data_IF_932895119443
#
_entry.id   IF_932895119443
#
_cell.length_a   1.000
_cell.length_b   1.000
_cell.length_c   1.000
_cell.angle_alpha   90.00
_cell.angle_beta   90.00
_cell.angle_gamma   90.00
#
_symmetry.space_group_name_H-M   'P 1'
#
loop_
_entity.id
_entity.type
_entity.pdbx_description
1 polymer ?
#
# COMPACT_ATOMS: atom_id res chain seq x y z
N UNK A 1 4.73 -5.59 -0.13
CA UNK A 1 5.01 -5.80 -1.77
C UNK A 1 5.76 -5.40 -3.11
N UNK A 2 6.27 -4.42 -2.75
CA UNK A 2 7.30 -3.30 -3.40
C UNK A 2 8.97 -3.90 -3.63
N UNK A 3 9.29 -4.43 -2.20
CA UNK A 3 10.51 -5.16 -1.88
C UNK A 3 10.65 -6.04 -3.04
N UNK A 4 9.66 -7.08 -2.68
CA UNK A 4 9.95 -8.55 -2.96
C UNK A 4 8.95 -8.89 -4.27
N UNK A 5 8.85 -7.69 -4.81
CA UNK A 5 8.12 -7.65 -6.57
C UNK A 5 9.53 -7.25 -7.10
N UNK A 6 10.09 -6.37 -6.46
CA UNK A 6 11.57 -5.79 -7.15
C UNK A 6 12.46 -6.71 -7.09
N UNK A 7 12.73 -7.45 -5.99
CA UNK A 7 13.75 -8.69 -5.63
C UNK A 7 13.20 -9.88 -6.77
N UNK A 8 11.60 -10.14 -7.08
CA UNK A 8 11.92 -11.36 -7.90
C UNK A 8 11.89 -10.94 -9.32
N UNK A 9 11.21 -9.64 -10.01
CA UNK A 9 12.16 -9.29 -11.32
C UNK A 9 13.73 -9.12 -11.45
N UNK A 10 14.06 -8.93 -10.29
CA UNK A 10 15.47 -9.07 -10.75
C UNK A 10 16.21 -9.85 -10.59
N UNK A 11 15.84 -11.00 -10.50
CA UNK A 11 15.90 -12.18 -10.01
C UNK A 11 15.68 -13.04 -11.52
N UNK A 12 15.02 -12.38 -12.05
CA UNK A 12 14.49 -13.44 -12.94
C UNK A 12 14.71 -12.87 -14.37
N UNK A 13 15.70 -11.78 -14.25
CA UNK A 13 16.78 -10.85 -15.09
C UNK A 13 17.92 -11.41 -14.50
N UNK A 14 18.40 -12.42 -13.86
CA UNK A 14 19.46 -12.89 -14.11
C UNK A 14 20.36 -12.56 -12.81
N UNK A 15 20.15 -11.36 -12.03
CA UNK A 15 20.70 -11.20 -11.23
C UNK A 15 20.74 -11.63 -9.83
N UNK A 16 22.09 -11.81 -8.80
CA UNK A 16 22.04 -12.23 -7.54
C UNK A 16 20.94 -11.20 -6.58
N UNK A 17 20.58 -11.78 -6.23
CA UNK A 17 20.03 -10.55 -5.38
C UNK A 17 19.63 -11.13 -4.06
N UNK A 18 20.39 -10.38 -2.48
CA UNK A 18 19.67 -10.13 -1.37
C UNK A 18 18.34 -9.43 -0.47
N UNK A 19 17.69 -10.18 -0.37
CA UNK A 19 16.46 -9.15 0.03
C UNK A 19 16.73 -9.03 1.75
N UNK A 20 16.93 -7.48 2.37
CA UNK A 20 17.06 -7.43 3.93
C UNK A 20 15.61 -6.69 4.51
N UNK A 21 14.94 -8.00 5.17
CA UNK A 21 13.54 -7.32 5.94
C UNK A 21 14.40 -6.83 7.04
N UNK A 22 14.18 -5.47 7.87
CA UNK A 22 14.07 -5.01 9.57
C UNK A 22 13.13 -5.40 10.35
N UNK A 23 12.24 -6.26 9.79
CA UNK A 23 11.19 -7.00 11.08
C UNK A 23 11.68 -8.09 11.05
N UNK A 24 11.44 -9.05 12.07
CA UNK A 24 11.49 -10.36 12.15
C UNK A 24 10.37 -11.17 11.24
N UNK A 25 9.64 -10.24 10.94
CA UNK A 25 8.57 -10.90 10.06
C UNK A 25 8.53 -10.12 8.58
N UNK A 26 7.65 -11.25 7.54
CA UNK A 26 7.70 -10.80 6.28
C UNK A 26 6.15 -10.10 6.09
N UNK A 27 5.78 -9.00 4.64
CA UNK A 27 4.70 -8.59 4.77
C UNK A 27 4.48 -6.80 5.02
N UNK A 28 5.73 -6.27 5.29
CA UNK A 28 5.50 -4.75 6.19
C UNK A 28 4.17 -4.38 6.65
N UNK A 29 3.44 -3.97 5.46
CA UNK A 29 2.18 -3.33 6.14
C UNK A 29 1.00 -4.13 5.78
N UNK A 30 1.60 -5.80 4.99
CA UNK A 30 0.91 -6.77 5.09
C UNK A 30 0.84 -7.69 6.43
N UNK A 31 -0.04 -7.73 7.43
CA UNK A 31 -0.06 -8.44 8.59
C UNK A 31 -1.52 -9.20 8.39
N UNK A 32 -1.28 -10.61 8.99
CA UNK A 32 -2.21 -11.49 9.23
C UNK A 32 -2.28 -12.20 10.21
N UNK A 33 -2.97 -12.18 11.23
CA UNK A 33 -3.04 -13.20 12.30
C UNK A 33 -4.25 -14.46 11.95
N UNK A 34 -3.60 -15.36 12.58
CA UNK A 34 -3.97 -16.56 12.41
C UNK A 34 -4.75 -17.58 13.63
N UNK A 35 -4.47 -16.65 14.71
CA UNK A 35 -4.51 -17.13 16.41
C UNK A 35 -6.13 -17.53 16.76
N UNK A 36 -7.01 -17.02 16.12
CA UNK A 36 -8.79 -17.17 16.45
C UNK A 36 -8.91 -18.20 15.29
N UNK A 37 -8.06 -19.21 14.79
CA UNK A 37 -8.65 -20.26 14.05
C UNK A 37 -8.92 -19.72 12.46
N UNK A 38 -9.32 -18.39 12.15
CA UNK A 38 -9.30 -18.05 10.90
C UNK A 38 -7.97 -16.61 10.90
N UNK A 39 -7.88 -16.60 9.50
CA UNK A 39 -7.21 -15.47 9.32
C UNK A 39 -7.76 -14.11 9.50
N UNK A 40 -7.18 -12.95 10.14
CA UNK A 40 -7.64 -11.89 10.16
C UNK A 40 -6.49 -10.42 9.70
N UNK A 41 -6.76 -10.14 9.20
CA UNK A 41 -5.74 -8.99 8.54
C UNK A 41 -5.94 -7.62 9.05
N UNK A 42 -4.69 -7.28 9.95
CA UNK A 42 -4.32 -5.79 10.50
C UNK A 42 -3.54 -4.71 9.30
N UNK A 43 -3.70 -5.43 8.22
CA UNK A 43 -3.64 -4.76 6.99
C UNK A 43 -3.94 -4.39 5.91
N UNK A 44 -3.37 -4.69 4.60
CA UNK A 44 -4.20 -4.56 3.28
C UNK A 44 -5.09 -6.19 3.68
N UNK A 45 -6.19 -6.44 3.09
CA UNK A 45 -7.23 -7.77 3.23
C UNK A 45 -7.37 -7.87 1.76
N UNK A 46 -7.95 -6.67 0.61
CA UNK A 46 -8.51 -6.59 -0.58
C UNK A 46 -7.27 -6.22 -1.73
N UNK A 47 -8.03 -7.30 -2.97
CA UNK A 47 -7.25 -6.79 -4.06
C UNK A 47 -8.09 -6.10 -4.64
N UNK A 48 -8.29 -5.01 -5.07
CA UNK A 48 -9.19 -3.80 -5.54
C UNK A 48 -9.20 -3.98 -7.12
N UNK A 49 -10.07 -3.93 -7.89
CA UNK A 49 -10.21 -4.33 -9.58
C UNK A 49 -9.59 -5.48 -9.99
N UNK A 50 -9.96 -6.54 -9.64
CA UNK A 50 -9.10 -8.08 -9.73
C UNK A 50 -9.37 -8.30 -11.33
N UNK A 51 -9.44 -7.20 -12.44
CA UNK A 51 -9.50 -7.78 -13.65
C UNK A 51 -7.70 -8.26 -14.65
N UNK A 52 -7.96 -8.39 -15.91
CA UNK A 52 -6.45 -8.64 -16.24
C UNK A 52 -5.43 -7.73 -16.79
N UNK A 53 -5.84 -6.56 -16.03
CA UNK A 53 -5.14 -5.38 -16.22
C UNK A 53 -4.23 -4.83 -14.75
N UNK A 54 -4.84 -5.41 -13.38
CA UNK A 54 -4.55 -5.50 -12.46
C UNK A 54 -3.32 -6.23 -12.17
N UNK A 55 -2.32 -6.00 -12.29
CA UNK A 55 -0.78 -7.24 -11.95
C UNK A 55 -1.38 -8.14 -10.83
N UNK A 56 -1.88 -7.83 -9.94
CA UNK A 56 -2.29 -8.86 -8.29
C UNK A 56 -3.05 -10.28 -8.86
N UNK A 57 -4.16 -9.88 -9.66
CA UNK A 57 -4.69 -10.71 -10.68
C UNK A 57 -3.75 -12.30 -10.90
N UNK A 58 -3.24 -11.46 -11.51
CA UNK A 58 -2.24 -13.43 -12.24
C UNK A 58 -1.14 -13.53 -11.08
N UNK A 59 -0.67 -12.70 -10.28
CA UNK A 59 -0.27 -13.12 -9.32
C UNK A 59 -0.99 -13.85 -7.89
N UNK A 60 -2.27 -13.95 -8.19
CA UNK A 60 -3.25 -14.29 -6.78
C UNK A 60 -3.47 -15.84 -7.37
N UNK A 61 -4.35 -15.64 -8.77
CA UNK A 61 -4.04 -16.73 -9.52
C UNK A 61 -3.08 -17.65 -9.63
N UNK A 62 -2.07 -17.09 -9.55
CA UNK A 62 -0.67 -18.20 -10.47
C UNK A 62 0.06 -18.68 -9.18
N UNK A 63 -0.63 -18.59 -7.88
CA UNK A 63 -0.21 -18.99 -6.43
C UNK A 63 -1.64 -19.87 -5.85
N UNK A 64 -2.53 -19.92 -6.99
CA UNK A 64 -3.63 -20.56 -6.49
C UNK A 64 -4.15 -20.14 -5.14
N UNK A 65 -4.31 -19.21 -4.75
CA UNK A 65 -4.54 -18.14 -3.62
C UNK A 65 -6.47 -18.41 -3.49
N UNK A 66 -6.78 -18.38 -2.22
CA UNK A 66 -8.20 -18.32 -2.19
C UNK A 66 -8.88 -17.07 -1.62
N UNK A 67 -9.99 -16.68 -3.05
CA UNK A 67 -10.33 -14.86 -2.58
C UNK A 67 -12.22 -15.55 -2.73
N UNK A 68 -12.57 -14.63 -2.32
CA UNK A 68 -14.05 -14.50 -2.31
C UNK A 68 -14.04 -12.93 -3.10
N UNK A 69 -15.49 -12.91 -4.32
CA UNK A 69 -15.98 -11.74 -4.39
C UNK A 69 -16.82 -10.65 -3.36
N UNK A 70 -16.10 -10.02 -2.87
CA UNK A 70 -16.99 -9.14 -1.39
C UNK A 70 -17.87 -8.50 -2.34
N UNK A 71 -19.34 -8.63 -2.09
CA UNK A 71 -20.48 -8.45 -2.87
C UNK A 71 -20.93 -6.99 -2.33
N UNK A 72 -19.64 -5.45 -2.70
CA UNK A 72 -19.97 -4.42 -2.42
C UNK A 72 -21.09 -3.61 -2.89
N UNK A 73 -22.39 -4.27 -3.13
CA UNK A 73 -23.31 -4.00 -3.47
C UNK A 73 -24.53 -4.14 -2.67
N UNK A 74 -24.47 -4.21 -1.74
CA UNK A 74 -25.81 -5.05 -0.71
C UNK A 74 -25.17 -4.16 0.92
N UNK A 75 -24.81 -2.51 0.57
CA UNK A 75 -24.70 -2.53 2.08
C UNK A 75 -25.96 -1.59 2.84
N UNK A 76 -26.23 -2.25 3.95
CA UNK A 76 -27.68 -1.63 4.96
C UNK A 76 -26.74 -0.66 5.54
N UNK A 77 -27.25 0.95 5.79
CA UNK A 77 -26.93 1.97 6.49
C UNK A 77 -28.00 1.81 7.65
N UNK A 78 -27.30 1.96 8.71
CA UNK A 78 -27.75 2.49 9.76
C UNK A 78 -27.61 3.83 10.76
N UNK A 79 -28.67 4.60 11.28
CA UNK A 79 -27.99 5.49 12.09
C UNK A 79 -27.61 4.76 13.82
N UNK A 80 -27.07 6.16 14.58
CA UNK A 80 -26.93 5.52 15.79
C UNK A 80 -27.63 4.73 16.65
N UNK A 81 -29.05 5.11 16.61
CA UNK A 81 -30.23 3.91 16.70
C UNK A 81 -30.02 3.02 16.27
N UNK A 82 -29.74 2.64 15.49
CA UNK A 82 -30.29 1.31 14.73
C UNK A 82 -31.08 1.57 13.75
N UNK A 83 -32.00 2.87 13.52
CA UNK A 83 -32.70 2.63 12.39
C UNK A 83 -32.23 2.39 10.97
N UNK A 84 -32.48 1.63 10.11
CA UNK A 84 -32.78 1.69 8.85
C UNK A 84 -32.47 2.99 7.77
N UNK A 85 -31.76 3.44 6.84
CA UNK A 85 -31.44 4.52 6.17
C UNK A 85 -32.68 4.35 5.15
N UNK A 86 -33.70 5.00 4.69
CA UNK A 86 -34.71 5.27 3.73
C UNK A 86 -34.02 5.46 2.30
N UNK A 87 -34.64 5.58 1.66
CA UNK A 87 -33.88 5.46 0.32
C UNK A 87 -33.45 7.16 -0.31
N UNK A 88 -34.06 8.29 0.41
CA UNK A 88 -33.60 9.55 0.01
C UNK A 88 -32.15 9.72 1.01
N UNK A 89 -32.34 9.07 2.24
CA UNK A 89 -30.93 9.64 2.81
C UNK A 89 -30.13 8.40 2.32
N UNK A 90 -30.03 7.01 1.49
CA UNK A 90 -29.03 6.63 1.56
C UNK A 90 -28.97 7.24 0.12
N UNK A 91 -29.50 7.90 -1.33
CA UNK A 91 -29.57 8.46 -2.30
C UNK A 91 -28.25 10.16 -1.66
N UNK A 92 -28.65 10.63 -0.70
CA UNK A 92 -28.15 11.60 -0.26
C UNK A 92 -26.45 11.70 0.02
N UNK A 93 -26.48 10.03 0.81
CA UNK A 93 -25.56 10.06 0.97
C UNK A 93 -24.21 9.19 -0.66
N UNK A 94 -24.62 8.75 -0.97
CA UNK A 94 -24.41 7.98 -2.36
C UNK A 94 -23.99 9.11 -3.20
N UNK A 95 -24.35 10.58 -3.25
CA UNK A 95 -24.63 11.84 -3.53
C UNK A 95 -23.10 12.26 -3.41
N UNK A 96 -22.63 11.88 -2.03
CA UNK A 96 -21.77 12.81 -1.62
C UNK A 96 -20.56 12.03 -1.40
N UNK A 97 -20.00 10.65 -1.49
CA UNK A 97 -19.61 10.08 -1.17
C UNK A 97 -18.81 9.58 -2.68
N UNK A 98 -19.64 9.22 -3.41
CA UNK A 98 -19.19 9.02 -5.17
C UNK A 98 -19.27 10.01 -5.89
N UNK A 99 -20.62 10.78 -6.08
CA UNK A 99 -20.80 11.65 -7.19
C UNK A 99 -20.15 13.35 -6.67
N UNK A 100 -19.76 13.53 -5.56
CA UNK A 100 -18.94 14.76 -4.99
C UNK A 100 -17.57 14.40 -5.40
N UNK A 101 -17.17 14.53 -6.64
CA UNK A 101 -15.79 14.96 -7.25
C UNK A 101 -15.21 15.93 -7.51
N UNK A 102 -13.97 16.03 -7.22
CA UNK A 102 -13.47 17.22 -8.07
C UNK A 102 -12.91 16.71 -9.32
N UNK A 103 -13.10 17.97 -10.36
CA UNK A 103 -13.02 17.44 -11.75
C UNK A 103 -11.50 18.08 -12.14
N UNK A 104 -10.87 17.65 -12.94
CA UNK A 104 -9.77 17.80 -13.64
C UNK A 104 -9.81 19.59 -13.75
N UNK A 105 -8.38 19.95 -12.97
CA UNK A 105 -7.97 21.27 -12.55
C UNK A 105 -8.53 21.21 -11.27
N UNK A 106 -9.18 20.86 -10.37
CA UNK A 106 -10.08 21.76 -9.16
C UNK A 106 -7.90 21.62 -8.56
N UNK A 107 -8.78 22.72 -7.71
CA UNK A 107 -7.60 23.51 -6.38
C UNK A 107 -8.14 23.42 -5.24
N UNK A 108 -6.86 23.47 -4.36
CA UNK A 108 -7.44 23.90 -3.20
C UNK A 108 -7.36 22.83 -2.52
N UNK A 109 -8.27 22.18 -1.37
CA UNK A 109 -7.77 20.79 -0.62
C UNK A 109 -9.80 20.45 -0.98
N UNK A 110 -9.74 19.13 -0.27
CA UNK A 110 -10.84 18.77 -0.92
C UNK A 110 -12.22 18.65 0.09
N UNK A 111 -11.60 19.35 1.36
CA UNK A 111 -12.44 20.30 2.32
C UNK A 111 -13.44 21.15 1.47
N UNK A 112 -12.36 22.31 0.86
CA UNK A 112 -13.04 23.49 0.05
C UNK A 112 -13.02 23.12 -1.06
N UNK A 113 -13.55 22.00 -1.73
CA UNK A 113 -14.46 21.36 -3.09
C UNK A 113 -15.57 20.82 -1.94
N UNK A 114 -15.75 20.36 -1.17
CA UNK A 114 -16.78 19.62 -0.68
C UNK A 114 -17.61 20.76 0.15
N UNK A 115 -17.56 21.91 0.62
CA UNK A 115 -18.13 23.46 1.23
C UNK A 115 -18.33 24.21 0.06
N UNK A 116 -17.85 23.83 -1.20
CA UNK A 116 -18.13 24.56 -2.45
C UNK A 116 -19.66 23.59 -3.37
N UNK A 117 -19.61 22.57 -3.25
CA UNK A 117 -20.59 21.47 -3.45
C UNK A 117 -21.88 21.47 -3.27
N UNK A 118 -21.70 21.13 -1.93
CA UNK A 118 -22.82 21.64 -1.37
C UNK A 118 -22.71 21.82 0.71
N UNK A 119 -23.30 23.24 0.84
CA UNK A 119 -22.59 23.78 2.86
C UNK A 119 -23.16 22.85 2.98
N UNK A 120 -24.45 22.19 2.87
CA UNK A 120 -24.99 21.42 3.91
C UNK A 120 -23.84 19.82 4.44
N UNK A 121 -23.37 19.53 3.67
CA UNK A 121 -22.20 18.27 3.62
C UNK A 121 -21.94 18.37 5.38
N UNK A 122 -21.18 19.33 5.82
CA UNK A 122 -20.71 19.48 7.22
C UNK A 122 -21.54 19.45 8.28
N UNK A 123 -22.93 19.67 7.95
CA UNK A 123 -24.30 19.91 8.97
C UNK A 123 -24.78 18.96 8.89
N UNK A 124 -24.58 17.35 8.54
CA UNK A 124 -25.76 16.22 8.71
C UNK A 124 -24.59 15.50 8.98
N UNK A 125 -25.45 14.28 9.23
CA UNK A 125 -24.95 12.99 9.51
C UNK A 125 -24.60 11.91 8.82
N UNK A 126 -25.13 12.18 7.35
CA UNK A 126 -25.10 11.34 6.55
C UNK A 126 -22.93 12.50 5.77
N UNK A 127 -23.61 13.27 5.64
CA UNK A 127 -21.91 14.28 5.54
C UNK A 127 -20.82 13.93 6.23
N UNK A 128 -21.12 13.72 7.90
CA UNK A 128 -19.88 12.89 8.65
C UNK A 128 -19.69 11.87 8.49
N UNK A 129 -20.53 11.04 7.93
CA UNK A 129 -20.24 9.35 7.48
C UNK A 129 -19.72 9.26 6.52
N UNK A 130 -19.82 10.45 5.38
CA UNK A 130 -19.32 10.85 3.78
C UNK A 130 -17.89 10.88 4.19
N UNK A 131 -17.47 11.95 4.90
CA UNK A 131 -16.03 12.48 5.42
C UNK A 131 -15.80 11.33 5.94
N UNK A 132 -15.76 10.86 7.14
CA UNK A 132 -15.23 9.22 7.36
C UNK A 132 -14.70 8.67 6.47
N UNK A 133 -15.29 7.97 5.65
CA UNK A 133 -15.13 7.79 4.23
C UNK A 133 -14.15 7.93 3.18
N UNK A 134 -14.19 9.60 3.04
CA UNK A 134 -13.55 10.29 2.59
C UNK A 134 -11.67 10.21 3.38
N UNK A 135 -11.62 10.21 4.36
CA UNK A 135 -10.42 9.99 5.37
C UNK A 135 -10.21 8.73 5.04
N UNK A 136 -10.82 7.81 5.62
CA UNK A 136 -10.40 5.93 5.14
C UNK A 136 -9.59 6.12 3.99
N UNK A 137 -10.36 6.39 2.53
CA UNK A 137 -9.73 6.07 1.52
C UNK A 137 -8.58 6.74 1.08
N UNK A 138 -8.71 8.18 1.41
CA UNK A 138 -7.19 9.12 1.88
C UNK A 138 -6.40 9.05 2.53
N UNK A 139 -6.65 7.99 3.67
CA UNK A 139 -5.19 7.80 4.78
C UNK A 139 -5.38 9.26 5.83
N UNK A 140 -6.05 10.50 5.07
CA UNK A 140 -5.84 11.59 5.59
C UNK A 140 -7.04 12.44 5.84
N UNK A 141 -7.52 13.78 6.58
CA UNK A 141 -8.10 14.48 6.61
C UNK A 141 -8.14 14.86 5.51
N UNK A 142 -9.34 15.90 5.33
CA UNK A 142 -9.90 16.18 3.73
C UNK A 142 -9.32 17.85 3.76
N UNK A 143 -9.24 18.15 4.70
CA UNK A 143 -8.18 19.65 5.05
C UNK A 143 -6.77 19.61 4.87
N UNK A 144 -6.14 18.78 4.54
CA UNK A 144 -4.97 18.56 4.19
C UNK A 144 -4.88 17.12 2.78
N UNK A 145 -5.91 16.89 2.11
CA UNK A 145 -6.15 16.16 0.77
C UNK A 145 -5.92 17.29 -0.31
N UNK A 146 -5.03 17.27 -1.40
CA UNK A 146 -5.00 18.16 -2.22
C UNK A 146 -6.37 17.80 -3.80
N UNK A 147 -7.56 18.65 -4.02
CA UNK A 147 -8.57 18.31 -4.70
C UNK A 147 -8.30 17.55 -5.89
N UNK A 148 -7.40 18.25 -6.40
CA UNK A 148 -6.35 18.02 -7.55
C UNK A 148 -6.06 16.49 -7.64
N UNK A 149 -6.26 15.54 -6.11
CA UNK A 149 -5.12 14.41 -6.34
C UNK A 149 -6.54 13.15 -6.72
N UNK A 150 -8.05 13.77 -6.24
CA UNK A 150 -9.05 12.95 -6.44
C UNK A 150 -9.43 12.41 -7.82
N UNK A 151 -9.12 13.52 -9.05
CA UNK A 151 -9.43 12.37 -10.20
C UNK A 151 -8.80 12.38 -10.80
N UNK A 152 -7.28 11.80 -10.15
CA UNK A 152 -6.20 11.12 -10.46
C UNK A 152 -6.44 9.52 -10.14
N UNK A 153 -6.55 9.07 -9.18
CA UNK A 153 -6.47 8.02 -8.40
C UNK A 153 -8.22 7.26 -9.51
N UNK A 154 -9.38 7.63 -9.59
CA UNK A 154 -9.95 7.11 -10.12
C UNK A 154 -9.45 6.62 -11.98
N UNK A 155 -8.56 7.47 -12.51
CA UNK A 155 -8.43 7.09 -13.83
C UNK A 155 -7.43 5.70 -13.88
N UNK A 156 -6.82 5.32 -12.36
CA UNK A 156 -5.80 4.29 -12.71
C UNK A 156 -6.69 2.83 -12.05
N UNK A 157 -8.13 2.96 -11.95
CA UNK A 157 -9.03 1.80 -11.46
C UNK A 157 -9.15 0.80 -12.58
N UNK A 158 -8.81 -0.15 -12.16
CA UNK A 158 -8.49 -1.17 -13.46
C UNK A 158 -9.90 -2.17 -13.77
N UNK A 159 -10.84 -1.55 -12.98
CA UNK A 159 -12.37 -2.37 -13.07
C UNK A 159 -12.03 -4.08 -12.47
N UNK A 160 -13.69 -4.51 -12.08
CA UNK A 160 -13.53 -5.91 -12.19
C UNK A 160 -14.35 -6.25 -10.43
N UNK A 161 -14.07 -7.38 -10.42
CA UNK A 161 -14.37 -7.92 -8.95
C UNK A 161 -13.65 -7.35 -7.63
N UNK A 162 -13.85 -7.47 -6.55
CA UNK A 162 -13.27 -6.90 -5.40
C UNK A 162 -12.93 -8.01 -4.31
N UNK A 163 -11.51 -8.35 -4.38
CA UNK A 163 -11.36 -10.09 -4.01
C UNK A 163 -10.43 -9.52 -2.17
N UNK A 164 -11.52 -10.23 -1.63
CA UNK A 164 -11.33 -10.62 -0.20
C UNK A 164 -10.35 -11.93 -0.26
N UNK A 165 -9.36 -11.92 0.63
CA UNK A 165 -8.24 -12.51 0.52
C UNK A 165 -8.43 -13.76 1.55
N UNK A 166 -8.99 -15.06 1.27
CA UNK A 166 -9.48 -15.86 2.31
C UNK A 166 -8.21 -15.91 3.55
N UNK A 167 -7.02 -16.40 2.62
CA UNK A 167 -6.08 -16.85 3.31
C UNK A 167 -5.10 -16.07 4.21
N UNK A 168 -5.60 -15.09 4.16
CA UNK A 168 -5.66 -13.78 4.64
C UNK A 168 -4.44 -12.75 3.68
N UNK A 169 -4.20 -11.71 3.35
CA UNK A 169 -3.63 -10.80 2.54
C UNK A 169 -1.82 -10.83 2.44
N UNK A 170 -1.50 -11.32 3.76
CA UNK A 170 0.48 -11.96 3.85
C UNK A 170 0.77 -13.52 3.00
N UNK A 171 -0.41 -14.24 2.67
CA UNK A 171 -0.12 -15.26 2.51
C UNK A 171 0.73 -14.76 0.57
N UNK A 172 -0.25 -14.23 -0.24
CA UNK A 172 0.24 -13.65 -1.45
C UNK A 172 2.13 -13.18 -1.31
N UNK A 173 2.68 -11.72 -0.16
CA UNK A 173 3.73 -11.83 -0.06
C UNK A 173 4.53 -13.17 0.11
N UNK A 174 4.17 -14.11 1.03
CA UNK A 174 4.62 -15.66 1.16
C UNK A 174 5.17 -16.06 -0.23
N UNK A 175 4.02 -16.27 -0.75
CA UNK A 175 4.51 -17.34 -2.04
C UNK A 175 5.20 -16.41 -2.97
N UNK A 176 5.06 -15.38 -2.86
CA UNK A 176 6.09 -14.40 -3.72
C UNK A 176 7.28 -14.51 -3.10
N UNK A 177 7.76 -14.76 -1.92
CA UNK A 177 8.90 -15.22 -1.03
C UNK A 177 9.48 -16.23 -1.73
N UNK A 178 8.36 -17.72 -1.50
CA UNK A 178 8.78 -18.61 -1.70
C UNK A 178 9.28 -19.00 -2.76
N UNK A 179 8.85 -18.43 -4.12
CA UNK A 179 8.87 -18.35 -5.46
C UNK A 179 10.54 -17.34 -5.48
N UNK A 180 10.84 -16.69 -5.00
CA UNK A 180 11.88 -15.80 -5.36
C UNK A 180 13.16 -16.88 -4.47
N UNK A 181 13.26 -17.14 -3.79
CA UNK A 181 13.68 -18.54 -2.57
C UNK A 181 13.93 -19.53 -3.88
N UNK A 182 13.15 -20.09 -4.50
CA UNK A 182 12.85 -21.50 -5.13
C UNK A 182 13.60 -21.02 -6.35
N UNK A 183 13.76 -19.54 -6.78
CA UNK A 183 14.74 -19.41 -8.06
C UNK A 183 16.39 -18.56 -7.53
N UNK A 184 16.61 -19.36 -6.52
CA UNK A 184 18.05 -19.27 -6.04
C UNK A 184 18.66 -17.54 -5.09
N UNK A 185 16.76 -16.81 -4.99
CA UNK A 185 17.15 -15.42 -4.24
C UNK A 185 17.08 -15.64 -2.75
N UNK A 186 18.31 -14.77 -1.74
CA UNK A 186 18.42 -14.93 -0.48
C UNK A 186 17.32 -13.85 0.20
N UNK A 187 16.81 -14.29 1.40
CA UNK A 187 15.91 -13.37 2.33
C UNK A 187 16.06 -13.50 3.44
N UNK A 188 16.87 -12.24 4.03
CA UNK A 188 17.04 -12.08 5.57
C UNK A 188 16.24 -11.47 6.66
N UNK A 189 15.37 -12.21 7.60
CA UNK A 189 14.55 -11.04 8.36
C UNK A 189 15.40 -11.02 9.33
N UNK A 190 15.05 -9.65 10.34
CA UNK A 190 15.67 -9.34 11.46
C UNK A 190 16.58 -8.46 10.96
N UNK A 191 17.19 -8.21 9.44
CA UNK A 191 18.02 -7.51 8.94
C UNK A 191 17.73 -5.91 8.73
N UNK A 192 17.91 -4.98 9.83
CA UNK A 192 18.03 -4.17 9.79
C UNK A 192 18.63 -3.02 9.16
N UNK A 193 18.73 -2.94 8.14
CA UNK A 193 19.63 -1.72 7.36
C UNK A 193 19.68 -0.76 8.25
N UNK A 194 20.99 -0.41 8.54
CA UNK A 194 21.20 1.21 9.80
C UNK A 194 22.73 2.09 8.83
N UNK A 195 22.80 1.56 7.28
CA UNK A 195 23.51 2.80 6.40
C UNK A 195 23.85 2.08 5.46
N UNK A 196 23.29 3.27 4.41
CA UNK A 196 23.56 2.69 2.94
C UNK A 196 24.85 3.55 2.16
N UNK A 197 26.17 3.18 2.03
CA UNK A 197 27.06 4.23 1.58
C UNK A 197 27.33 3.91 0.07
N UNK A 198 27.15 4.94 -0.41
CA UNK A 198 27.15 4.52 -2.02
C UNK A 198 28.18 5.85 -2.81
N UNK A 199 28.58 5.05 -4.07
CA UNK A 199 29.46 6.85 -4.55
C UNK A 199 28.47 7.23 -6.20
N UNK A 200 28.51 8.69 -5.52
CA UNK A 200 28.03 9.92 -6.22
C UNK A 200 28.88 9.84 -7.62
N UNK A 201 29.30 9.11 -8.84
CA UNK A 201 29.98 9.35 -9.60
C UNK A 201 29.34 9.46 -11.60
N UNK A 202 29.43 10.34 -12.25
CA UNK A 202 29.39 9.82 -13.37
C UNK A 202 30.50 9.99 -14.03
N UNK A 203 30.75 8.90 -14.90
CA UNK A 203 31.81 8.21 -15.62
C UNK A 203 32.40 7.27 -14.93
N UNK A 204 32.72 5.87 -15.60
CA UNK A 204 33.70 4.95 -15.09
C UNK A 204 34.46 4.62 -14.12
N UNK A 205 33.43 4.95 -12.72
CA UNK A 205 34.08 4.16 -11.62
C UNK A 205 32.94 3.28 -10.79
N UNK A 206 33.71 2.01 -11.27
CA UNK A 206 33.24 0.50 -10.82
C UNK A 206 33.34 0.78 -9.60
N UNK A 207 31.88 1.05 -8.79
CA UNK A 207 31.75 2.02 -7.22
C UNK A 207 30.41 1.10 -6.46
N UNK A 208 30.86 0.20 -5.77
CA UNK A 208 30.24 -0.48 -5.00
C UNK A 208 29.21 -0.38 -3.85
N UNK A 209 28.34 -0.14 -3.68
CA UNK A 209 27.61 0.12 -2.44
C UNK A 209 27.79 -0.66 -1.33
N UNK A 210 28.03 -0.29 0.00
CA UNK A 210 28.15 -0.82 1.07
C UNK A 210 27.13 -0.65 2.05
N UNK A 211 26.13 -2.11 2.01
CA UNK A 211 24.96 -2.20 3.13
C UNK A 211 25.22 -2.23 4.25
N UNK A 212 25.09 -1.59 5.42
CA UNK A 212 25.26 -2.26 6.71
C UNK A 212 24.10 -2.58 7.37
N UNK A 213 23.83 -3.65 8.27
CA UNK A 213 22.60 -4.00 8.87
C UNK A 213 22.51 -5.13 9.85
N UNK A 214 22.21 -5.04 10.79
CA UNK A 214 22.17 -6.12 11.76
C UNK A 214 22.05 -7.35 11.72
N UNK A 215 22.69 -8.36 11.83
CA UNK A 215 22.33 -9.59 11.94
C UNK A 215 22.86 -10.19 13.19
N UNK A 216 22.00 -11.18 13.86
CA UNK A 216 22.13 -11.97 15.31
C UNK A 216 22.67 -10.51 16.15
N UNK A 217 22.48 -9.40 16.16
CA UNK A 217 22.38 -8.64 17.60
C UNK A 217 24.28 -8.38 16.91
N UNK A 218 24.57 -8.47 15.65
CA UNK A 218 26.04 -8.00 15.54
C UNK A 218 25.75 -6.73 14.21
N UNK A 219 26.87 -5.87 13.91
CA UNK A 219 26.73 -5.08 12.39
C UNK A 219 27.45 -6.19 11.61
N UNK A 220 26.73 -6.06 10.35
CA UNK A 220 27.57 -6.85 9.42
C UNK A 220 27.47 -6.02 8.22
N UNK A 221 28.19 -5.52 7.10
CA UNK A 221 28.45 -4.92 6.16
C UNK A 221 28.62 -5.99 4.71
N UNK A 222 27.76 -5.41 4.18
CA UNK A 222 27.55 -6.41 2.48
C UNK A 222 27.77 -5.77 1.57
N UNK A 223 28.74 -5.80 0.39
CA UNK A 223 28.89 -4.77 -0.95
C UNK A 223 27.63 -5.52 -1.89
N UNK A 224 27.17 -4.23 -2.50
CA UNK A 224 26.35 -4.91 -3.53
C UNK A 224 26.35 -4.16 -5.09
N UNK A 225 26.73 -4.53 -6.11
CA UNK A 225 26.71 -3.07 -7.64
C UNK A 225 25.63 -2.40 -7.39
N UNK A 226 24.27 -2.73 -6.79
CA UNK A 226 23.25 -1.84 -6.82
C UNK A 226 22.57 -2.13 -5.84
N UNK A 227 21.56 -0.79 -4.79
CA UNK A 227 20.75 -1.00 -3.71
C UNK A 227 19.11 -0.48 -4.18
N UNK A 228 18.07 -1.22 -3.94
CA UNK A 228 16.75 -1.21 -4.16
C UNK A 228 16.52 -0.85 -2.73
N UNK A 229 16.09 0.50 -2.67
CA UNK A 229 15.07 0.85 -1.15
C UNK A 229 13.64 0.81 -0.89
N UNK A 230 13.20 -0.12 -0.48
CA UNK A 230 11.81 -0.48 -0.34
C UNK A 230 11.21 0.12 0.94
N UNK A 231 11.75 1.00 1.66
CA UNK A 231 11.42 1.24 2.87
C UNK A 231 10.02 2.36 2.76
N UNK A 232 8.82 1.92 4.04
CA UNK A 232 7.72 3.22 4.06
C UNK A 232 8.11 4.61 3.56
N UNK A 233 7.56 5.43 3.58
CA UNK A 233 7.50 6.68 3.02
C UNK A 233 7.75 7.60 4.51
N UNK A 234 7.57 7.19 5.75
CA UNK A 234 7.63 7.39 6.71
C UNK A 234 8.87 7.23 7.47
N UNK A 235 9.84 6.50 6.66
CA UNK A 235 11.10 5.99 7.16
C UNK A 235 12.35 7.40 7.13
N UNK A 236 12.39 7.20 5.68
CA UNK A 236 13.13 8.70 5.43
C UNK A 236 12.67 9.64 6.24
N UNK A 237 11.71 10.46 6.04
CA UNK A 237 11.36 11.49 6.66
C UNK A 237 11.94 11.68 8.06
N UNK A 238 12.22 10.53 8.70
CA UNK A 238 12.97 10.66 10.10
C UNK A 238 14.15 10.37 10.66
N UNK A 239 15.31 10.80 9.06
CA UNK A 239 16.65 10.90 9.02
C UNK A 239 17.42 9.57 9.83
N UNK A 240 16.32 8.47 9.35
CA UNK A 240 16.85 6.75 9.98
C UNK A 240 17.73 6.04 8.63
N UNK A 241 17.82 6.76 7.67
CA UNK A 241 18.13 6.05 6.10
C UNK A 241 19.02 7.57 5.45
N UNK A 242 19.75 8.21 6.49
CA UNK A 242 20.20 9.47 4.80
C UNK A 242 21.57 9.20 4.43
N UNK A 243 21.37 9.61 3.24
CA UNK A 243 21.78 8.91 2.11
C UNK A 243 23.38 10.47 2.66
N UNK A 244 24.28 9.86 3.43
CA UNK A 244 25.34 11.05 3.42
C UNK A 244 26.24 11.20 2.25
N UNK A 245 25.67 12.40 1.71
CA UNK A 245 26.92 12.92 0.67
C UNK A 245 26.66 13.85 1.50
N UNK A 246 28.29 14.28 1.54
CA UNK A 246 28.70 15.84 2.29
C UNK A 246 28.61 16.30 0.78
N UNK A 247 27.84 17.18 0.39
CA UNK A 247 28.02 18.32 -0.44
C UNK A 247 26.44 19.13 -0.55
N UNK A 248 25.78 20.04 0.60
CA UNK A 248 24.83 21.18 -0.10
C UNK A 248 25.72 22.32 0.46
#
# INVERSE_FOLDING_TARGET
>A
MGGISAAGKLQAEGHSVTLLEGRDRLGGRTWTDTSLGFPADFGASWVHGASVQNPLTAVVQGLNLRTEDHPDKQLCRYDKDGVKYNANQVAKWELWCWDAEPGHGATGTLEQFLRSYDPAFFNTVEGEMCLAGWDFNEGSAVDLVSAAKIYQSEVEETGGPEWLMLDGYVSLVNGLVQRFQSAGGTVKTGAKVTQVEYCMGFGDVSCTANVTYTENGSSVTQSADAVVVAVPLGVPRRQRLAPSGDDL
#
